data_IF_080117546101
#
_entry.id   IF_080117546101
#
_cell.length_a   1.000
_cell.length_b   1.000
_cell.length_c   1.000
_cell.angle_alpha   90.00
_cell.angle_beta   90.00
_cell.angle_gamma   90.00
#
_symmetry.space_group_name_H-M   'P 1'
#
loop_
_entity.id
_entity.type
_entity.pdbx_description
1 polymer ?
#
# COMPACT_ATOMS: atom_id res chain seq x y z
N UNK A 1 12.92 -12.11 -32.10
CA UNK A 1 14.12 -11.30 -31.59
C UNK A 1 14.36 -11.79 -29.88
N UNK A 2 15.85 -12.04 -29.48
CA UNK A 2 15.95 -12.23 -28.13
C UNK A 2 15.83 -10.57 -27.73
N UNK A 3 15.58 -10.36 -26.58
CA UNK A 3 15.33 -9.45 -26.13
C UNK A 3 16.58 -9.18 -25.12
N UNK A 4 17.48 -8.10 -25.04
CA UNK A 4 18.82 -7.83 -25.10
C UNK A 4 18.64 -7.41 -23.44
N UNK A 5 19.19 -8.04 -22.61
CA UNK A 5 20.07 -8.29 -21.49
C UNK A 5 19.69 -6.50 -20.95
N UNK A 6 18.90 -6.17 -20.41
CA UNK A 6 19.21 -4.72 -19.58
C UNK A 6 20.78 -4.81 -18.98
N UNK A 7 21.63 -3.62 -19.19
CA UNK A 7 22.94 -3.40 -19.07
C UNK A 7 22.78 -3.45 -17.29
N UNK A 8 22.03 -3.10 -16.48
CA UNK A 8 21.87 -3.10 -14.84
C UNK A 8 21.94 -4.75 -14.48
N UNK A 9 21.27 -5.36 -15.13
CA UNK A 9 21.42 -7.15 -14.61
C UNK A 9 22.79 -7.25 -15.15
N UNK A 10 23.46 -7.15 -16.18
CA UNK A 10 25.04 -7.49 -16.14
C UNK A 10 25.80 -6.64 -15.44
N UNK A 11 25.35 -5.66 -15.24
CA UNK A 11 26.32 -4.60 -13.75
C UNK A 11 26.05 -5.47 -12.24
N UNK A 12 25.44 -6.03 -11.82
CA UNK A 12 24.76 -6.41 -10.42
C UNK A 12 25.69 -7.08 -9.98
N UNK A 13 26.60 -8.57 -10.52
CA UNK A 13 27.63 -9.08 -9.85
C UNK A 13 28.78 -7.70 -9.60
N UNK A 14 29.15 -6.86 -10.27
CA UNK A 14 30.69 -6.23 -10.08
C UNK A 14 29.31 -5.26 -8.76
N UNK A 15 28.48 -4.76 -9.15
CA UNK A 15 27.81 -3.83 -7.66
C UNK A 15 27.95 -5.01 -6.47
N UNK A 16 27.45 -5.76 -6.37
CA UNK A 16 27.76 -6.65 -5.01
C UNK A 16 29.39 -7.05 -4.61
N UNK A 17 30.52 -7.26 -5.84
CA UNK A 17 31.73 -7.40 -5.15
C UNK A 17 32.09 -5.94 -4.71
N UNK A 18 31.27 -4.77 -5.18
CA UNK A 18 31.88 -3.29 -4.74
C UNK A 18 31.58 -3.19 -3.38
N UNK A 19 30.38 -3.51 -2.90
CA UNK A 19 29.63 -3.11 -1.46
C UNK A 19 30.55 -4.36 -0.60
N UNK A 20 30.75 -5.82 -1.58
CA UNK A 20 31.20 -6.65 -0.21
C UNK A 20 32.87 -6.20 0.24
N UNK A 21 33.15 -5.34 -1.26
CA UNK A 21 35.02 -4.61 -0.30
C UNK A 21 34.88 -3.37 -0.29
N UNK A 22 33.70 -2.43 -0.19
CA UNK A 22 33.48 -1.58 1.07
C UNK A 22 33.93 -1.49 2.14
N UNK A 23 34.87 -0.14 2.59
CA UNK A 23 35.58 -0.42 3.91
C UNK A 23 34.94 0.93 4.52
N UNK A 24 34.23 2.07 3.62
CA UNK A 24 33.69 3.44 4.23
C UNK A 24 32.45 3.41 3.17
N UNK A 25 31.87 4.51 3.74
CA UNK A 25 30.40 5.33 2.87
C UNK A 25 30.71 5.96 1.76
N UNK A 26 32.23 5.97 1.50
CA UNK A 26 32.37 6.64 0.04
C UNK A 26 32.11 5.30 -1.06
N UNK A 27 33.04 4.62 -0.76
CA UNK A 27 32.96 3.40 -1.72
C UNK A 27 31.70 3.00 -1.96
N UNK A 28 30.72 2.67 -0.93
CA UNK A 28 29.35 2.07 -0.83
C UNK A 28 28.15 3.31 -2.04
N UNK A 29 28.56 4.54 -1.86
CA UNK A 29 28.35 5.50 -2.37
C UNK A 29 28.65 5.76 -4.03
N UNK A 30 29.90 5.52 -4.55
CA UNK A 30 30.42 5.13 -5.40
C UNK A 30 30.04 3.76 -6.21
N UNK A 31 29.41 2.51 -5.44
CA UNK A 31 29.25 1.51 -5.89
C UNK A 31 27.35 1.69 -6.33
N UNK A 32 26.87 2.37 -5.32
CA UNK A 32 25.51 2.69 -5.76
C UNK A 32 25.16 3.73 -7.13
N UNK A 33 25.92 4.98 -7.44
CA UNK A 33 26.19 5.42 -8.52
C UNK A 33 26.45 4.66 -9.53
N UNK A 34 27.62 3.52 -9.55
CA UNK A 34 27.69 2.70 -10.82
C UNK A 34 26.75 2.26 -11.15
N UNK A 35 25.84 1.68 -9.90
CA UNK A 35 24.68 0.66 -10.37
C UNK A 35 23.33 1.35 -11.18
N UNK A 36 23.27 2.84 -10.60
CA UNK A 36 22.57 3.71 -11.05
C UNK A 36 22.68 4.18 -12.40
N UNK A 37 23.88 4.52 -12.60
CA UNK A 37 24.09 4.66 -14.25
C UNK A 37 23.69 3.52 -14.69
N UNK A 38 24.02 2.05 -14.72
CA UNK A 38 23.91 1.20 -15.82
C UNK A 38 22.30 1.00 -15.85
N UNK A 39 21.17 1.86 -14.73
CA UNK A 39 19.72 1.31 -15.04
C UNK A 39 19.49 2.40 -16.21
N UNK A 40 20.30 4.00 -15.81
CA UNK A 40 19.81 4.68 -16.80
C UNK A 40 20.66 4.29 -18.03
N UNK A 41 21.38 3.95 -18.66
CA UNK A 41 21.80 3.10 -19.54
C UNK A 41 21.13 2.25 -19.88
N UNK A 42 20.20 1.57 -19.59
CA UNK A 42 19.22 0.73 -19.55
C UNK A 42 18.00 0.98 -19.97
N UNK A 43 17.55 2.66 -19.68
CA UNK A 43 16.14 3.08 -20.04
C UNK A 43 16.48 4.37 -20.37
N UNK A 44 17.52 5.06 -21.43
CA UNK A 44 17.59 6.32 -21.61
C UNK A 44 16.57 7.06 -21.32
N UNK A 45 15.62 7.23 -22.25
CA UNK A 45 14.23 7.35 -22.67
C UNK A 45 13.31 7.83 -21.79
N UNK A 46 12.70 6.31 -21.18
CA UNK A 46 12.06 5.91 -19.81
C UNK A 46 12.25 5.95 -18.38
N UNK A 47 12.16 7.56 -18.03
CA UNK A 47 12.01 7.42 -16.37
C UNK A 47 11.49 6.80 -15.67
N UNK A 48 10.29 6.66 -16.05
CA UNK A 48 9.33 5.77 -15.00
C UNK A 48 9.78 3.98 -15.07
N UNK A 49 10.52 3.95 -16.28
CA UNK A 49 10.95 2.44 -16.61
C UNK A 49 12.29 1.86 -15.64
N UNK A 50 13.03 3.22 -14.79
CA UNK A 50 13.27 2.37 -14.39
C UNK A 50 13.39 2.23 -12.91
N UNK A 51 12.11 2.41 -11.91
CA UNK A 51 11.49 2.05 -10.84
C UNK A 51 11.67 0.25 -10.98
N UNK A 52 11.41 -0.46 -11.65
CA UNK A 52 11.55 -1.45 -11.06
C UNK A 52 12.64 -2.26 -10.93
N UNK A 53 13.63 -2.27 -12.28
CA UNK A 53 14.73 -2.34 -11.50
C UNK A 53 15.41 -1.81 -10.58
N UNK A 54 15.33 -0.79 -9.73
CA UNK A 54 15.78 -0.26 -8.29
C UNK A 54 15.05 -0.84 -7.46
N UNK A 55 13.59 -0.82 -7.70
CA UNK A 55 13.27 -1.91 -6.70
C UNK A 55 13.78 -3.57 -6.50
N UNK A 56 14.26 -3.82 -7.44
CA UNK A 56 14.74 -5.16 -7.87
C UNK A 56 16.43 -5.30 -6.74
N UNK A 57 17.08 -3.49 -7.59
CA UNK A 57 18.34 -3.92 -6.82
C UNK A 57 18.15 -3.50 -5.15
N UNK A 58 17.19 -3.11 -4.76
CA UNK A 58 17.33 -2.60 -3.25
C UNK A 58 16.68 -3.83 -2.90
N UNK A 59 15.87 -4.78 -3.09
CA UNK A 59 15.21 -5.78 -2.69
C UNK A 59 16.63 -6.97 -2.46
N UNK A 60 17.45 -7.24 -3.44
CA UNK A 60 18.94 -8.00 -3.39
C UNK A 60 19.51 -7.35 -2.56
N UNK A 61 19.89 -6.63 -2.73
CA UNK A 61 20.63 -5.89 -1.19
C UNK A 61 20.06 -6.29 -0.01
N UNK A 62 18.84 -6.03 0.52
CA UNK A 62 17.74 -6.50 1.41
C UNK A 62 17.97 -8.46 1.62
N UNK A 63 18.25 -9.05 0.83
CA UNK A 63 17.84 -10.31 0.64
C UNK A 63 19.39 -10.77 1.55
N UNK A 64 20.49 -10.10 0.65
CA UNK A 64 22.12 -10.08 0.71
C UNK A 64 22.21 -9.73 1.89
N UNK A 65 21.99 -8.71 2.27
CA UNK A 65 22.36 -8.25 3.49
C UNK A 65 20.78 -7.89 4.87
N UNK A 66 20.54 -9.48 5.33
CA UNK A 66 19.48 -9.31 6.00
C UNK A 66 19.57 -8.79 6.80
N UNK A 67 18.68 -7.51 7.83
CA UNK A 67 18.30 -6.78 8.71
C UNK A 67 17.85 -8.03 10.01
N UNK A 68 18.74 -8.38 11.18
CA UNK A 68 18.19 -9.08 12.43
C UNK A 68 16.55 -8.23 12.47
N UNK A 69 15.88 -8.66 12.50
CA UNK A 69 14.45 -9.10 13.22
C UNK A 69 14.13 -8.41 14.18
N UNK A 70 14.24 -7.53 15.38
CA UNK A 70 14.18 -7.28 16.97
C UNK A 70 15.56 -7.41 17.53
N UNK A 71 16.20 -6.47 17.12
CA UNK A 71 17.73 -6.42 17.71
C UNK A 71 18.37 -4.90 17.14
N UNK A 72 17.87 -4.63 15.85
CA UNK A 72 18.82 -2.89 16.53
C UNK A 72 17.69 -2.60 17.75
N UNK A 73 19.08 -1.63 18.21
CA UNK A 73 18.74 -0.62 19.26
C UNK A 73 17.51 0.20 18.82
N UNK A 74 17.04 0.49 17.93
CA UNK A 74 16.99 1.77 17.63
C UNK A 74 15.60 1.75 16.36
N UNK A 75 14.12 0.90 17.15
CA UNK A 75 13.33 0.62 16.31
C UNK A 75 11.90 1.89 16.17
N UNK A 76 12.51 3.21 16.23
CA UNK A 76 11.91 4.52 16.88
C UNK A 76 12.28 5.90 16.38
N UNK A 77 13.36 5.61 15.15
CA UNK A 77 13.87 7.07 14.18
C UNK A 77 13.75 6.43 12.94
N UNK A 78 13.81 7.49 12.41
CA UNK A 78 13.54 7.06 10.81
C UNK A 78 15.19 7.52 10.44
N UNK A 79 15.38 6.07 9.86
CA UNK A 79 17.01 5.85 9.42
C UNK A 79 17.51 7.22 8.68
N UNK A 80 19.07 7.22 9.60
CA UNK A 80 19.79 6.30 9.96
C UNK A 80 20.99 5.96 10.67
N UNK A 81 21.28 4.80 11.15
CA UNK A 81 22.57 4.54 11.97
C UNK A 81 22.94 3.44 10.91
N UNK A 82 23.57 2.78 11.12
CA UNK A 82 24.45 1.69 9.86
C UNK A 82 25.26 1.37 10.55
N UNK A 83 25.08 0.84 11.86
CA UNK A 83 26.08 -0.21 12.38
C UNK A 83 25.63 -1.20 13.23
N UNK A 84 25.70 -2.47 12.28
CA UNK A 84 25.23 -4.01 12.65
C UNK A 84 26.86 -4.72 13.12
N UNK A 85 26.95 -4.69 14.01
CA UNK A 85 27.81 -5.74 15.12
C UNK A 85 27.57 -7.37 14.82
N UNK A 86 25.90 -7.67 14.28
CA UNK A 86 25.65 -8.85 14.29
C UNK A 86 26.10 -9.73 12.92
N UNK A 87 26.45 -10.32 13.06
CA UNK A 87 26.81 -11.04 11.75
C UNK A 87 28.58 -12.07 12.02
N UNK A 88 28.78 -12.85 11.81
CA UNK A 88 30.05 -13.51 11.56
C UNK A 88 30.96 -13.00 11.99
N UNK A 89 31.75 -12.76 12.63
CA UNK A 89 33.27 -11.48 13.00
C UNK A 89 32.81 -10.68 13.49
N UNK A 90 31.32 -9.94 13.90
CA UNK A 90 31.36 -8.74 14.33
C UNK A 90 32.35 -8.08 13.93
N UNK A 91 32.45 -7.77 12.67
CA UNK A 91 32.91 -6.87 11.98
C UNK A 91 31.74 -5.69 11.55
N UNK A 92 32.47 -4.27 11.24
CA UNK A 92 31.60 -2.90 11.13
C UNK A 92 31.11 -3.33 9.89
N UNK A 93 29.61 -2.99 9.64
CA UNK A 93 29.13 -3.65 8.11
C UNK A 93 28.53 -2.10 7.51
N UNK A 94 28.66 -1.67 6.46
CA UNK A 94 28.20 -0.58 5.85
C UNK A 94 27.35 -0.59 4.74
N UNK A 95 27.24 -1.91 4.65
CA UNK A 95 26.89 -2.48 3.26
C UNK A 95 24.69 -1.94 3.40
N UNK A 96 24.30 -1.92 4.47
CA UNK A 96 23.00 -1.03 4.50
C UNK A 96 22.73 0.31 4.00
N UNK A 97 24.16 1.08 4.43
CA UNK A 97 24.67 2.30 3.83
C UNK A 97 23.92 2.46 1.94
N UNK A 98 24.18 1.37 1.36
CA UNK A 98 23.44 1.37 -0.45
C UNK A 98 22.30 1.54 -0.25
N UNK A 99 21.04 1.14 0.99
CA UNK A 99 19.81 1.27 0.95
C UNK A 99 19.42 2.90 0.86
N UNK A 100 20.40 3.88 1.42
CA UNK A 100 20.03 5.18 1.33
C UNK A 100 20.50 5.63 -0.12
N UNK A 101 21.78 5.61 0.06
CA UNK A 101 22.21 6.23 -2.05
C UNK A 101 21.57 5.44 -2.63
N UNK A 102 20.60 4.47 -2.71
CA UNK A 102 19.56 3.56 -3.71
C UNK A 102 18.10 4.49 -3.42
N UNK A 103 18.11 4.82 -2.23
CA UNK A 103 16.58 5.98 -2.20
C UNK A 103 17.42 7.58 -3.19
N UNK A 104 16.67 7.21 -4.52
CA UNK A 104 16.63 8.86 -4.91
C UNK A 104 15.25 8.81 -6.10
N UNK A 105 15.24 10.20 -6.30
CA UNK A 105 13.88 10.98 -6.51
C UNK A 105 12.91 10.03 -7.67
N UNK A 106 13.14 9.28 -7.94
CA UNK A 106 12.28 7.77 -8.94
C UNK A 106 11.15 7.60 -7.85
N UNK A 107 11.57 7.81 -6.66
CA UNK A 107 10.94 6.89 -5.75
C UNK A 107 9.83 8.16 -5.07
N UNK A 108 10.51 9.02 -4.94
CA UNK A 108 9.14 10.20 -4.21
C UNK A 108 7.84 10.01 -4.74
N UNK A 109 7.11 9.33 -4.12
CA UNK A 109 5.65 9.69 -3.64
C UNK A 109 5.60 10.72 -3.38
N UNK A 110 4.69 12.01 -4.01
CA UNK A 110 4.21 13.07 -3.44
C UNK A 110 3.45 13.07 -2.66
N UNK A 111 4.34 12.24 -1.57
CA UNK A 111 3.31 12.07 0.04
C UNK A 111 3.61 13.52 0.95
N UNK A 112 4.32 14.99 0.54
CA UNK A 112 4.07 16.14 1.10
C UNK A 112 3.30 16.89 0.47
N UNK A 113 1.94 17.04 0.73
CA UNK A 113 0.70 18.03 0.84
C UNK A 113 -0.13 17.68 2.22
N UNK A 114 0.36 17.92 2.73
CA UNK A 114 -0.71 17.64 4.12
C UNK A 114 0.25 18.80 5.29
N UNK A 115 0.75 19.56 5.44
CA UNK A 115 0.30 20.84 6.37
C UNK A 115 -1.08 21.29 6.85
N UNK A 116 -1.83 19.80 7.82
CA UNK A 116 -2.98 20.24 8.65
C UNK A 116 -2.48 21.39 9.17
N UNK A 117 -2.47 22.64 8.97
CA UNK A 117 -3.09 24.07 9.89
C UNK A 117 -4.28 23.94 10.19
N UNK A 118 -4.82 23.22 11.16
CA UNK A 118 -6.18 23.11 11.88
C UNK A 118 -6.87 24.76 11.97
N UNK A 119 -7.79 24.98 11.59
CA UNK A 119 -7.92 26.72 12.15
C UNK A 119 -9.66 26.13 12.36
N UNK A 120 -10.22 25.97 13.57
CA UNK A 120 -11.40 25.85 13.79
C UNK A 120 -12.30 27.20 13.71
N UNK A 121 -13.68 26.77 13.18
CA UNK A 121 -14.61 27.74 13.14
C UNK A 121 -16.22 26.88 12.91
N UNK A 122 -17.27 27.43 13.80
CA UNK A 122 -17.71 26.23 14.12
C UNK A 122 -19.22 25.93 13.49
N UNK A 123 -20.10 24.85 13.87
CA UNK A 123 -21.23 24.79 13.34
C UNK A 123 -22.54 25.66 13.31
N UNK A 124 -23.39 25.60 12.05
CA UNK A 124 -24.73 25.74 11.94
C UNK A 124 -25.78 24.98 11.15
N UNK A 125 -26.53 24.37 11.52
CA UNK A 125 -27.59 23.82 10.93
C UNK A 125 -28.76 23.82 9.74
N UNK A 126 -28.63 22.24 9.21
CA UNK A 126 -29.87 21.92 8.21
C UNK A 126 -30.19 23.43 7.17
N UNK A 127 -29.97 23.35 5.47
CA UNK A 127 -31.68 23.36 4.98
C UNK A 127 -31.25 22.62 3.56
N UNK A 128 -32.90 21.48 3.56
CA UNK A 128 -32.86 21.31 2.03
C UNK A 128 -32.83 23.00 1.50
N UNK A 129 -32.83 23.11 -0.10
CA UNK A 129 -33.82 23.13 -0.70
C UNK A 129 -32.39 23.12 -2.45
N UNK A 130 -33.13 22.94 -3.58
CA UNK A 130 -33.12 23.12 -5.54
C UNK A 130 -32.11 23.80 -5.83
N UNK A 131 -30.82 23.84 -6.53
CA UNK A 131 -30.15 24.82 -7.17
C UNK A 131 -30.44 24.25 -8.32
N UNK A 132 -31.47 25.01 -9.02
CA UNK A 132 -31.42 25.28 -10.45
C UNK A 132 -30.26 26.07 -10.65
N UNK A 133 -29.83 25.97 -12.62
CA UNK A 133 -28.34 26.20 -13.08
C UNK A 133 -28.49 27.63 -13.01
N UNK A 134 -28.00 28.22 -12.52
CA UNK A 134 -27.23 29.66 -12.76
C UNK A 134 -26.19 29.71 -13.68
N UNK A 135 -26.48 30.75 -14.97
CA UNK A 135 -25.44 30.90 -15.74
C UNK A 135 -24.37 31.70 -15.40
N UNK A 136 -23.28 30.66 -15.74
CA UNK A 136 -22.33 31.02 -15.33
C UNK A 136 -21.86 32.14 -16.32
N UNK A 137 -21.48 33.56 -15.75
CA UNK A 137 -20.55 34.63 -16.52
C UNK A 137 -19.31 34.19 -16.61
N UNK A 138 -18.81 34.46 -18.13
CA UNK A 138 -17.37 33.79 -18.54
C UNK A 138 -16.46 34.96 -17.97
N UNK A 139 -15.67 34.66 -17.33
CA UNK A 139 -14.28 35.36 -16.36
C UNK A 139 -13.67 34.28 -16.88
N UNK A 140 -12.82 34.63 -17.76
CA UNK A 140 -11.90 34.26 -18.43
C UNK A 140 -10.80 34.08 -17.53
N UNK A 141 -10.69 32.64 -16.52
CA UNK A 141 -9.63 32.42 -15.82
C UNK A 141 -8.37 32.53 -17.08
N UNK A 142 -7.42 32.58 -16.90
CA UNK A 142 -6.18 32.22 -17.28
C UNK A 142 -5.60 30.75 -16.39
N UNK A 143 -6.19 29.46 -16.69
CA UNK A 143 -5.54 28.53 -15.91
C UNK A 143 -4.19 28.66 -15.94
N UNK A 144 -3.36 28.94 -16.37
CA UNK A 144 -1.94 28.69 -16.31
C UNK A 144 -1.25 30.00 -15.01
N UNK A 145 -1.77 30.72 -14.96
CA UNK A 145 -1.93 31.77 -13.67
C UNK A 145 -2.08 31.15 -12.17
N UNK A 146 -3.20 30.50 -12.53
CA UNK A 146 -3.56 29.72 -11.21
C UNK A 146 -3.01 28.75 -11.14
N UNK A 147 -2.24 27.81 -11.56
CA UNK A 147 -1.42 26.79 -11.45
C UNK A 147 -0.12 27.21 -10.68
N UNK A 148 0.20 28.10 -11.00
CA UNK A 148 1.62 28.69 -10.85
C UNK A 148 3.07 28.16 -11.66
N UNK A 149 2.28 27.37 -12.99
CA UNK A 149 3.24 27.29 -13.91
C UNK A 149 3.90 28.90 -14.78
N UNK A 150 5.20 28.67 -14.05
CA UNK A 150 6.29 29.62 -14.82
C UNK A 150 7.13 29.49 -16.04
N UNK A 151 7.87 30.07 -16.66
CA UNK A 151 8.99 29.78 -17.28
C UNK A 151 9.43 28.69 -18.39
N UNK A 152 10.29 27.92 -18.34
CA UNK A 152 10.30 26.79 -18.89
C UNK A 152 9.27 25.40 -19.14
N UNK A 153 8.31 25.62 -17.55
CA UNK A 153 7.52 24.22 -17.16
C UNK A 153 6.06 24.55 -17.98
N UNK A 154 6.03 25.90 -18.24
CA UNK A 154 4.84 26.76 -19.17
C UNK A 154 5.21 26.43 -20.64
N UNK A 155 6.26 26.54 -20.90
CA UNK A 155 6.54 26.33 -22.38
C UNK A 155 6.54 24.92 -23.07
N UNK A 156 7.21 23.94 -21.99
CA UNK A 156 7.21 22.20 -22.41
C UNK A 156 5.42 22.01 -22.17
N UNK A 157 4.81 22.76 -21.20
CA UNK A 157 3.59 22.36 -20.97
C UNK A 157 2.57 22.97 -22.49
N UNK A 158 2.65 24.01 -22.85
CA UNK A 158 2.45 24.18 -23.96
C UNK A 158 2.55 23.82 -25.17
N UNK A 159 4.21 23.30 -25.11
CA UNK A 159 4.64 22.67 -26.44
C UNK A 159 3.60 21.12 -26.08
N UNK A 160 3.89 20.35 -25.35
CA UNK A 160 2.55 18.89 -25.22
C UNK A 160 1.37 19.31 -25.84
N UNK A 161 0.75 19.96 -25.09
CA UNK A 161 -0.87 20.77 -25.08
C UNK A 161 -0.82 20.95 -27.14
N UNK A 162 0.04 21.48 -27.68
CA UNK A 162 0.07 21.54 -29.18
C UNK A 162 -0.96 22.66 -29.16
N UNK A 163 -2.32 22.36 -30.09
CA UNK A 163 -3.28 23.11 -30.45
C UNK A 163 -4.59 22.98 -29.71
N UNK A 164 -4.62 21.79 -29.21
CA UNK A 164 -5.61 21.76 -28.08
C UNK A 164 -6.27 22.87 -27.01
N UNK A 165 -7.43 23.03 -27.16
CA UNK A 165 -8.03 23.90 -26.35
C UNK A 165 -7.74 23.62 -24.99
N UNK A 166 -7.19 24.24 -24.55
CA UNK A 166 -6.77 24.02 -22.61
C UNK A 166 -8.11 23.54 -21.68
N UNK A 167 -9.36 24.66 -22.77
CA UNK A 167 -10.66 24.24 -21.58
C UNK A 167 -11.39 23.10 -21.85
N UNK A 168 -11.12 22.99 -23.24
CA UNK A 168 -11.47 21.47 -23.57
C UNK A 168 -10.56 20.06 -23.17
N UNK A 169 -9.67 20.80 -22.83
CA UNK A 169 -8.32 18.99 -22.25
C UNK A 169 -9.06 19.50 -20.68
N UNK A 170 -9.38 20.57 -20.15
CA UNK A 170 -9.28 20.47 -18.68
C UNK A 170 -10.63 20.12 -18.16
N UNK A 171 -11.92 20.43 -19.10
CA UNK A 171 -13.02 19.79 -18.84
C UNK A 171 -12.97 18.13 -19.14
N UNK A 172 -12.78 17.92 -20.00
CA UNK A 172 -11.98 16.41 -20.49
C UNK A 172 -11.68 15.71 -19.03
N UNK A 173 -10.33 16.19 -18.11
CA UNK A 173 -9.32 16.05 -17.24
C UNK A 173 -10.62 15.93 -15.92
N UNK A 174 -11.31 17.00 -16.05
CA UNK A 174 -12.06 17.19 -14.76
C UNK A 174 -13.33 15.78 -15.04
N UNK A 175 -14.09 15.72 -16.33
CA UNK A 175 -14.78 14.81 -16.09
C UNK A 175 -14.24 13.41 -16.14
N UNK A 176 -13.28 12.84 -16.31
CA UNK A 176 -12.26 11.90 -16.09
C UNK A 176 -12.50 11.34 -14.66
N UNK A 177 -11.74 12.84 -13.69
CA UNK A 177 -11.98 12.54 -12.54
C UNK A 177 -13.38 11.80 -12.12
N UNK A 178 -14.54 13.24 -12.01
CA UNK A 178 -15.40 12.64 -11.62
C UNK A 178 -16.05 11.51 -12.10
N UNK A 179 -15.88 10.65 -12.83
CA UNK A 179 -16.34 9.92 -13.50
C UNK A 179 -16.00 8.48 -12.37
N UNK A 180 -14.18 8.82 -12.25
CA UNK A 180 -13.72 7.95 -11.47
C UNK A 180 -14.51 7.84 -10.03
N UNK A 181 -14.56 9.38 -9.69
CA UNK A 181 -15.56 9.43 -7.88
C UNK A 181 -16.40 9.10 -8.15
N UNK A 182 -17.38 8.94 -8.86
CA UNK A 182 -19.16 8.43 -9.02
C UNK A 182 -18.47 6.58 -9.30
N UNK A 183 -17.79 6.21 -9.79
CA UNK A 183 -17.75 4.73 -9.86
C UNK A 183 -17.07 4.16 -8.57
N UNK A 184 -16.36 4.86 -7.97
CA UNK A 184 -16.06 4.87 -6.52
C UNK A 184 -17.24 4.85 -5.39
N UNK A 185 -17.94 5.84 -5.68
CA UNK A 185 -19.67 6.06 -4.61
C UNK A 185 -20.34 5.04 -4.69
N UNK A 186 -20.15 4.42 -5.91
CA UNK A 186 -21.43 3.74 -6.50
C UNK A 186 -21.06 1.75 -5.64
N UNK A 187 -19.27 1.77 -5.89
CA UNK A 187 -18.73 0.36 -5.23
C UNK A 187 -18.89 0.36 -3.67
N UNK A 188 -19.02 2.17 -2.95
CA UNK A 188 -19.07 2.22 -1.87
C UNK A 188 -20.27 2.36 -1.39
N UNK A 189 -21.48 2.12 -2.03
CA UNK A 189 -22.88 1.88 -1.92
C UNK A 189 -23.44 0.24 -1.89
N UNK A 190 -22.31 -0.58 -2.25
CA UNK A 190 -22.93 -1.94 -3.23
C UNK A 190 -23.62 -2.83 -2.08
N UNK A 191 -24.73 -3.11 -1.60
CA UNK A 191 -24.25 -4.02 -0.80
C UNK A 191 -24.04 -5.73 -1.49
N UNK A 192 -23.24 -5.74 -0.89
CA UNK A 192 -22.44 -7.17 -1.15
C UNK A 192 -23.32 -8.51 0.46
N UNK A 193 -24.30 -8.25 0.81
CA UNK A 193 -24.65 -9.18 2.07
C UNK A 193 -24.97 -10.16 1.31
N UNK A 194 -25.75 -10.31 0.24
CA UNK A 194 -26.59 -11.36 -0.54
C UNK A 194 -25.35 -12.16 -1.59
N UNK A 195 -23.97 -11.62 -1.59
CA UNK A 195 -22.88 -11.75 -2.82
C UNK A 195 -22.72 -13.38 -2.36
N UNK A 196 -22.56 -14.63 -2.38
CA UNK A 196 -21.76 -15.75 -1.94
C UNK A 196 -20.03 -15.15 -1.44
N UNK A 197 -19.91 -15.64 -0.58
CA UNK A 197 -18.57 -15.44 0.58
C UNK A 197 -17.13 -16.19 -1.30
N UNK A 198 -17.56 -17.20 -1.80
CA UNK A 198 -16.50 -17.65 -2.47
C UNK A 198 -16.36 -16.61 -3.79
N UNK A 199 -17.56 -16.26 -4.19
CA UNK A 199 -17.18 -15.20 -5.16
C UNK A 199 -17.14 -13.63 -4.89
N UNK A 200 -16.93 -13.18 -3.76
CA UNK A 200 -16.55 -12.25 -2.86
C UNK A 200 -15.01 -12.81 -3.15
N UNK A 201 -14.26 -13.54 -2.93
CA UNK A 201 -13.18 -14.11 -2.30
C UNK A 201 -12.37 -14.31 -3.89
N UNK A 202 -12.98 -14.53 -5.03
CA UNK A 202 -12.54 -15.21 -6.10
C UNK A 202 -12.48 -14.34 -7.23
N UNK A 203 -13.69 -13.34 -7.12
CA UNK A 203 -13.99 -12.96 -8.54
C UNK A 203 -13.31 -11.34 -8.84
N UNK A 204 -12.57 -11.19 -9.69
CA UNK A 204 -11.90 -9.70 -9.82
C UNK A 204 -12.66 -8.28 -9.95
N UNK A 205 -13.90 -8.52 -9.63
CA UNK A 205 -14.87 -7.70 -9.95
C UNK A 205 -14.92 -6.92 -8.35
N UNK A 206 -14.85 -7.63 -7.22
CA UNK A 206 -15.20 -7.81 -5.51
C UNK A 206 -13.36 -7.53 -5.43
N UNK A 207 -12.49 -8.04 -5.66
CA UNK A 207 -11.06 -7.57 -5.48
C UNK A 207 -10.50 -6.44 -4.76
N UNK A 208 -11.10 -5.41 -5.55
CA UNK A 208 -10.76 -3.96 -5.75
C UNK A 208 -11.60 -3.54 -4.66
N UNK A 209 -13.02 -3.90 -4.83
CA UNK A 209 -14.38 -3.69 -3.81
C UNK A 209 -14.01 -3.10 -2.39
N UNK A 210 -13.74 -1.88 -2.21
CA UNK A 210 -13.64 -1.54 -0.62
C UNK A 210 -14.97 -2.44 0.58
N UNK A 211 -15.79 -2.74 0.04
CA UNK A 211 -16.79 -3.12 0.82
C UNK A 211 -16.95 -4.62 1.30
N UNK A 212 -15.84 -5.34 0.23
CA UNK A 212 -15.63 -6.72 -0.21
C UNK A 212 -15.35 -7.47 0.77
N UNK A 213 -14.18 -6.87 1.83
CA UNK A 213 -13.39 -6.81 2.36
C UNK A 213 -14.21 -6.90 3.96
N UNK A 214 -14.97 -6.00 3.88
CA UNK A 214 -15.63 -5.79 5.13
C UNK A 214 -16.51 -6.57 5.66
N UNK A 215 -17.42 -6.91 4.46
CA UNK A 215 -18.33 -8.34 4.22
C UNK A 215 -17.72 -9.59 4.64
N UNK A 216 -16.53 -9.80 3.64
CA UNK A 216 -15.84 -11.07 4.09
C UNK A 216 -15.50 -11.28 5.90
N UNK A 217 -14.76 -9.76 6.04
CA UNK A 217 -14.87 -9.56 7.55
C UNK A 217 -15.90 -9.82 8.54
N UNK A 218 -16.98 -9.55 8.02
CA UNK A 218 -18.02 -9.82 8.94
C UNK A 218 -18.66 -11.01 9.06
N UNK A 219 -18.61 -11.77 7.90
CA UNK A 219 -19.15 -12.73 7.85
C UNK A 219 -17.84 -14.14 8.81
N UNK A 220 -16.67 -13.87 8.74
CA UNK A 220 -15.38 -14.72 9.40
C UNK A 220 -15.53 -14.38 10.48
N UNK A 221 -16.00 -12.99 11.23
CA UNK A 221 -16.58 -12.94 12.99
C UNK A 221 -17.09 -13.35 13.10
N UNK A 222 -18.25 -13.29 12.44
CA UNK A 222 -19.61 -14.34 12.87
C UNK A 222 -19.23 -15.94 12.73
N UNK A 223 -18.71 -16.57 11.54
CA UNK A 223 -18.18 -17.95 11.52
C UNK A 223 -17.46 -18.66 12.72
N UNK A 224 -16.42 -17.64 13.45
CA UNK A 224 -15.95 -17.59 14.67
C UNK A 224 -16.78 -17.52 15.35
N UNK A 225 -17.42 -16.53 16.06
CA UNK A 225 -17.98 -16.37 17.30
C UNK A 225 -19.28 -17.81 17.36
N UNK A 226 -19.78 -18.31 16.04
CA UNK A 226 -20.91 -19.22 16.20
C UNK A 226 -19.57 -20.96 16.48
N UNK A 227 -19.11 -20.81 15.47
CA UNK A 227 -17.53 -22.21 16.15
C UNK A 227 -17.39 -21.69 17.77
N UNK A 228 -17.17 -20.75 17.75
CA UNK A 228 -16.27 -20.57 19.71
C UNK A 228 -18.22 -21.13 20.56
N UNK A 229 -19.17 -20.90 20.27
CA UNK A 229 -20.13 -20.92 20.85
C UNK A 229 -20.70 -22.71 20.63
N UNK A 230 -20.67 -22.98 19.87
CA UNK A 230 -20.78 -24.63 19.35
C UNK A 230 -19.49 -25.61 19.88
N UNK A 231 -18.10 -24.87 20.22
CA UNK A 231 -17.44 -25.56 20.80
C UNK A 231 -16.60 -25.01 21.58
N UNK A 232 -17.41 -25.16 23.12
CA UNK A 232 -16.60 -24.30 24.23
C UNK A 232 -15.48 -24.31 24.80
N UNK A 233 -15.14 -25.69 24.39
CA UNK A 233 -13.66 -26.29 24.80
C UNK A 233 -12.85 -25.81 23.59
N UNK A 234 -12.49 -25.53 22.66
CA UNK A 234 -11.77 -25.08 21.74
C UNK A 234 -12.22 -23.73 21.10
N UNK A 235 -12.20 -22.54 21.86
CA UNK A 235 -12.52 -21.43 21.73
C UNK A 235 -11.30 -20.52 21.09
N UNK A 236 -11.38 -19.76 19.77
CA UNK A 236 -10.61 -19.13 18.97
C UNK A 236 -10.56 -17.83 19.54
N UNK A 237 -9.63 -16.94 19.88
CA UNK A 237 -9.61 -15.46 19.86
C UNK A 237 -9.88 -14.76 18.95
N UNK A 238 -10.56 -14.01 18.17
CA UNK A 238 -10.60 -13.60 17.09
C UNK A 238 -9.23 -12.25 16.85
N UNK A 239 -8.90 -12.78 16.18
CA UNK A 239 -7.99 -11.64 15.53
C UNK A 239 -7.55 -11.52 13.57
N UNK A 240 -6.96 -10.27 13.51
CA UNK A 240 -6.98 -9.75 12.26
C UNK A 240 -6.21 -10.86 11.36
N UNK A 241 -5.41 -11.82 12.10
CA UNK A 241 -4.90 -12.95 11.25
C UNK A 241 -5.76 -14.04 11.11
N UNK A 242 -6.34 -14.65 12.02
CA UNK A 242 -7.52 -15.21 12.00
C UNK A 242 -8.26 -15.14 10.59
N UNK A 243 -8.81 -13.75 10.84
CA UNK A 243 -9.87 -13.15 10.14
C UNK A 243 -9.06 -13.49 8.45
N UNK A 244 -7.60 -12.92 8.50
CA UNK A 244 -6.93 -13.45 6.75
C UNK A 244 -6.51 -14.42 6.85
N UNK A 245 -6.48 -15.68 7.55
CA UNK A 245 -6.68 -17.16 7.15
C UNK A 245 -7.86 -17.40 5.84
N UNK A 246 -9.35 -16.65 7.07
CA UNK A 246 -9.96 -17.00 6.69
C UNK A 246 -10.81 -16.81 4.84
N UNK A 247 -10.51 -15.33 5.13
CA UNK A 247 -10.90 -14.09 4.02
C UNK A 247 -9.75 -14.56 3.01
N UNK A 248 -8.63 -14.80 3.26
CA UNK A 248 -7.38 -14.06 2.08
C UNK A 248 -7.28 -12.95 1.88
N UNK A 249 -7.65 -11.94 2.82
CA UNK A 249 -7.76 -10.52 3.16
C UNK A 249 -6.36 -10.18 3.53
N UNK A 250 -5.41 -9.36 3.03
CA UNK A 250 -4.08 -8.37 4.39
C UNK A 250 -4.92 -8.74 5.64
N UNK A 251 -3.98 -8.57 6.35
CA UNK A 251 -4.40 -8.26 8.05
C UNK A 251 -4.26 -6.61 8.21
N UNK A 252 -3.35 -5.80 7.25
CA UNK A 252 -3.57 -4.42 6.74
C UNK A 252 -4.92 -4.02 6.24
N UNK A 253 -5.39 -4.12 5.81
CA UNK A 253 -7.29 -4.08 4.88
C UNK A 253 -8.39 -4.61 6.39
N UNK A 254 -7.81 -5.78 6.66
CA UNK A 254 -8.82 -6.46 8.02
C UNK A 254 -8.72 -5.37 8.88
N UNK A 255 -7.52 -4.72 9.28
CA UNK A 255 -7.54 -3.95 10.54
C UNK A 255 -8.40 -2.67 9.98
N UNK A 256 -8.51 -2.50 9.02
CA UNK A 256 -9.15 -1.22 8.57
C UNK A 256 -10.55 -1.26 8.51
N UNK A 257 -11.07 -2.53 8.41
CA UNK A 257 -12.42 -2.54 8.16
C UNK A 257 -13.48 -3.33 9.47
N UNK A 258 -12.52 -3.53 10.38
CA UNK A 258 -13.13 -4.53 11.42
C UNK A 258 -12.95 -3.37 12.63
N UNK A 259 -13.27 -2.11 12.44
CA UNK A 259 -13.80 -1.18 13.30
C UNK A 259 -15.03 -1.19 13.66
N UNK A 260 -15.12 -1.03 14.88
CA UNK A 260 -16.61 -1.24 15.38
C UNK A 260 -17.66 -2.94 15.12
N UNK A 261 -16.68 -3.52 15.05
CA UNK A 261 -17.15 -4.93 15.18
C UNK A 261 -17.79 -5.63 16.16
N UNK A 262 -17.06 -4.56 17.14
CA UNK A 262 -17.00 -5.42 18.99
C UNK A 262 -15.98 -6.51 19.69
N UNK A 263 -14.47 -6.78 18.67
CA UNK A 263 -14.22 -8.12 18.66
C UNK A 263 -12.98 -8.25 19.89
N UNK A 264 -12.87 -6.84 20.45
CA UNK A 264 -11.97 -6.65 21.03
C UNK A 264 -12.98 -7.00 22.59
N UNK A 265 -14.22 -6.35 22.72
CA UNK A 265 -15.12 -6.60 24.01
C UNK A 265 -15.67 -7.95 24.22
N UNK A 266 -15.66 -8.50 23.22
CA UNK A 266 -15.95 -9.94 22.63
C UNK A 266 -15.02 -11.34 23.34
N UNK A 267 -13.70 -10.50 22.60
CA UNK A 267 -12.88 -11.50 23.64
C UNK A 267 -12.84 -11.09 24.69
N UNK A 268 -12.89 -10.16 25.49
CA UNK A 268 -12.24 -9.64 26.68
C UNK A 268 -13.88 -10.72 27.47
N UNK A 269 -14.42 -10.93 26.93
CA UNK A 269 -16.08 -11.40 27.66
C UNK A 269 -15.72 -12.64 27.75
N UNK A 270 -15.33 -13.38 26.75
CA UNK A 270 -14.72 -14.75 26.45
C UNK A 270 -13.26 -14.76 27.66
N UNK A 271 -12.65 -13.85 27.60
CA UNK A 271 -11.12 -14.45 28.33
C UNK A 271 -10.44 -15.24 27.52
N UNK A 272 -10.49 -14.66 26.22
CA UNK A 272 -9.54 -14.86 25.04
C UNK A 272 -8.66 -14.13 24.55
N UNK A 273 -7.32 -14.64 24.42
CA UNK A 273 -6.08 -14.09 23.93
C UNK A 273 -5.15 -14.88 23.11
N UNK A 274 -5.07 -13.87 22.27
CA UNK A 274 -4.25 -14.58 20.89
C UNK A 274 -2.92 -15.51 20.99
N UNK A 275 -2.93 -15.83 22.36
CA UNK A 275 -1.84 -16.61 22.90
C UNK A 275 -2.68 -18.45 22.80
N UNK A 276 -4.11 -17.87 23.12
CA UNK A 276 -4.87 -19.24 23.06
C UNK A 276 -4.85 -20.09 22.01
N UNK A 277 -4.67 -19.24 20.72
CA UNK A 277 -5.01 -20.03 19.75
C UNK A 277 -3.92 -20.69 19.23
N UNK A 278 -2.70 -20.20 19.81
CA UNK A 278 -1.36 -21.62 19.40
C UNK A 278 -2.01 -23.08 19.69
N UNK A 279 -2.26 -23.34 21.38
CA UNK A 279 -3.19 -24.40 21.62
C UNK A 279 -3.89 -24.90 20.69
N UNK A 280 -4.98 -23.63 20.91
CA UNK A 280 -6.47 -24.69 19.69
C UNK A 280 -5.40 -25.37 18.33
N UNK A 281 -4.78 -24.15 17.91
CA UNK A 281 -3.92 -24.95 16.61
C UNK A 281 -3.60 -26.30 16.47
N UNK A 282 -3.08 -26.66 17.53
CA UNK A 282 -2.38 -27.83 17.99
C UNK A 282 -3.07 -29.01 18.05
N UNK A 283 -4.34 -28.70 18.67
CA UNK A 283 -5.51 -29.65 18.67
C UNK A 283 -6.40 -29.97 17.87
N UNK A 284 -6.97 -28.71 17.05
CA UNK A 284 -8.17 -28.92 16.18
C UNK A 284 -7.71 -28.69 14.91
N UNK A 285 -6.53 -28.42 14.58
CA UNK A 285 -6.03 -27.78 13.14
C UNK A 285 -5.78 -26.29 12.81
N UNK A 286 -5.71 -25.83 11.42
CA UNK A 286 -5.80 -24.54 11.06
C UNK A 286 -7.46 -23.63 10.94
N UNK A 287 -7.36 -22.70 11.20
CA UNK A 287 -8.68 -22.41 11.71
C UNK A 287 -9.75 -22.19 9.85
N UNK A 288 -8.73 -22.17 9.13
CA UNK A 288 -9.48 -22.77 7.67
C UNK A 288 -9.63 -23.94 7.00
N UNK A 289 -9.76 -24.96 7.91
CA UNK A 289 -9.80 -26.29 7.99
C UNK A 289 -11.10 -26.67 8.58
N UNK A 290 -11.18 -25.84 9.75
CA UNK A 290 -12.58 -26.21 10.81
C UNK A 290 -13.40 -25.27 11.06
N UNK A 291 -13.50 -23.88 10.68
CA UNK A 291 -14.28 -22.83 10.15
C UNK A 291 -14.70 -22.44 8.83
N UNK A 292 -15.92 -23.00 8.19
CA UNK A 292 -15.84 -22.19 6.94
C UNK A 292 -16.60 -20.63 7.20
N UNK A 293 -16.69 -19.84 6.42
CA UNK A 293 -17.29 -18.17 6.36
C UNK A 293 -18.65 -19.37 5.32
N UNK A 294 -19.82 -19.28 5.96
CA UNK A 294 -21.10 -19.62 6.10
C UNK A 294 -21.43 -18.58 4.76
N UNK A 295 -21.76 -18.59 3.80
CA UNK A 295 -23.00 -17.95 3.42
C UNK A 295 -24.22 -17.79 3.91
N UNK A 296 -24.14 -16.36 3.58
CA UNK A 296 -25.47 -15.45 4.85
C UNK A 296 -26.56 -15.93 3.85
N UNK A 297 -26.70 -16.83 3.14
CA UNK A 297 -27.63 -17.28 2.73
C UNK A 297 -27.90 -18.28 3.19
N UNK A 298 -28.69 -18.88 4.26
CA UNK A 298 -28.66 -20.15 4.82
C UNK A 298 -29.06 -21.57 3.55
N UNK A 299 -28.60 -22.16 2.90
CA UNK A 299 -28.64 -23.18 2.27
C UNK A 299 -27.04 -23.80 2.15
N UNK A 300 -26.34 -24.66 3.33
CA UNK A 300 -27.22 -26.14 3.88
C UNK A 300 -27.44 -25.55 5.13
#
# INVERSE_FOLDING_TARGET
>A
MPRKTPVWKEAMPTFNGLIDTSKNEADIQSACSYIKQAVVESYPDTPNSRRNPMSSIRKAVRERYPAQSGKSPHEGVPFPYYFTDAGKGRVERWEHLALLHLQEDWNLKDDFSSSDTITPVPSTEKQSDTITPTPMNETSIDIFSEVGLEGEELDTVKQALGDADIKEWVKQALLQRAKAINALHERLNEDLSMVNSEELMNDKKYRTNPNASRELASRAVRAIKDWNYNRPEHKWCITNKLISELTGVTPKAIAKVVEGMGIEDYNAMQGLTPVVNRQIKAVVGSISEVVSIADVLGVD
#
